data_IF_181190453895
#
_entry.id   IF_181190453895
#
_cell.length_a   1.000
_cell.length_b   1.000
_cell.length_c   1.000
_cell.angle_alpha   90.00
_cell.angle_beta   90.00
_cell.angle_gamma   90.00
#
_symmetry.space_group_name_H-M   'P 1'
#
loop_
_entity.id
_entity.type
_entity.pdbx_description
1 polymer ?
#
# COMPACT_ATOMS: atom_id res chain seq x y z
N UNK A 1 7.41 -16.96 0.62
CA UNK A 1 6.68 -15.68 0.33
C UNK A 1 7.31 -14.79 0.83
N UNK A 2 8.41 -15.10 1.67
CA UNK A 2 9.14 -13.89 1.95
C UNK A 2 11.00 -13.97 1.78
N UNK A 3 11.20 -12.89 2.07
CA UNK A 3 12.64 -12.32 1.99
C UNK A 3 13.40 -12.07 3.10
N UNK A 4 14.31 -12.10 3.74
CA UNK A 4 15.52 -11.36 4.51
C UNK A 4 15.46 -10.24 4.46
N UNK A 5 15.41 -9.49 3.12
CA UNK A 5 15.58 -8.00 2.72
C UNK A 5 14.27 -7.77 1.47
N UNK A 6 13.47 -6.98 2.17
CA UNK A 6 12.47 -6.25 1.15
C UNK A 6 12.33 -4.83 1.19
N UNK A 7 11.71 -3.89 0.52
CA UNK A 7 11.31 -2.52 0.64
C UNK A 7 10.41 -2.19 0.68
N UNK A 8 10.17 -1.38 2.21
CA UNK A 8 8.92 -0.82 2.51
C UNK A 8 8.68 0.61 1.84
N UNK A 9 7.52 0.99 2.24
CA UNK A 9 7.25 2.87 2.07
C UNK A 9 6.21 2.96 3.12
N UNK A 10 6.57 3.59 3.88
CA UNK A 10 5.62 4.15 5.13
C UNK A 10 5.75 5.80 4.73
N UNK A 11 4.00 6.18 5.11
CA UNK A 11 3.36 7.26 4.90
C UNK A 11 2.93 8.00 6.25
N UNK A 12 3.37 9.08 6.90
CA UNK A 12 2.98 9.85 8.25
C UNK A 12 2.48 11.04 8.01
N UNK A 13 1.67 11.62 8.14
CA UNK A 13 0.98 12.74 8.23
C UNK A 13 0.36 13.05 9.59
N UNK A 14 0.71 14.42 10.24
CA UNK A 14 0.39 15.16 11.35
C UNK A 14 0.05 16.45 10.95
N UNK A 15 -1.26 16.85 11.58
CA UNK A 15 -1.83 17.54 11.42
C UNK A 15 -3.32 18.36 12.05
N UNK A 16 -3.26 19.16 12.91
CA UNK A 16 -4.51 19.64 13.67
C UNK A 16 -5.82 18.91 13.08
N UNK A 17 -5.84 18.89 12.32
CA UNK A 17 -7.24 18.51 11.54
C UNK A 17 -7.36 16.94 10.99
N UNK A 18 -6.12 16.10 11.47
CA UNK A 18 -6.19 14.73 10.48
C UNK A 18 -7.27 14.02 11.28
N UNK A 19 -7.53 12.96 10.61
CA UNK A 19 -8.58 12.11 11.22
C UNK A 19 -8.76 10.84 10.52
N UNK A 20 -9.62 9.94 10.68
CA UNK A 20 -9.56 8.64 10.02
C UNK A 20 -10.09 8.67 8.86
N UNK A 21 -11.71 9.81 8.34
CA UNK A 21 -11.28 10.25 6.84
C UNK A 21 -10.81 10.59 6.10
N UNK A 22 -9.54 11.53 6.25
CA UNK A 22 -8.66 11.86 5.54
C UNK A 22 -7.23 10.39 4.99
N UNK A 23 -7.40 9.78 6.14
CA UNK A 23 -6.61 8.57 5.96
C UNK A 23 -7.35 7.71 4.90
N UNK A 24 -8.30 6.95 5.08
CA UNK A 24 -8.82 6.63 4.14
C UNK A 24 -9.03 7.13 2.74
N UNK A 25 -9.29 8.04 2.67
CA UNK A 25 -9.95 9.27 1.56
C UNK A 25 -8.15 8.83 0.95
N UNK A 26 -6.75 9.54 1.52
CA UNK A 26 -5.86 9.17 0.87
C UNK A 26 -5.18 7.75 0.35
N UNK A 27 -5.70 6.37 1.30
CA UNK A 27 -5.20 5.01 0.64
C UNK A 27 -6.17 5.16 -0.21
N UNK A 28 -7.48 5.25 -0.57
CA UNK A 28 -8.21 5.10 -1.55
C UNK A 28 -7.91 5.02 -2.63
N UNK A 29 -7.78 6.69 -2.61
CA UNK A 29 -7.09 7.19 -4.19
C UNK A 29 -5.83 6.93 -4.25
N UNK A 30 -4.95 6.75 -3.32
CA UNK A 30 -3.64 5.66 -3.88
C UNK A 30 -3.88 4.55 -4.42
N UNK A 31 -4.76 3.70 -4.07
CA UNK A 31 -4.68 2.19 -4.40
C UNK A 31 -5.71 2.33 -6.06
N UNK A 32 -6.59 3.49 -6.30
CA UNK A 32 -7.25 3.70 -7.68
C UNK A 32 -6.17 3.94 -8.84
N UNK A 33 -5.37 4.87 -7.91
CA UNK A 33 -4.32 5.84 -8.92
C UNK A 33 -2.97 4.93 -9.47
N UNK A 34 -2.86 3.61 -8.34
CA UNK A 34 -1.77 2.86 -8.31
C UNK A 34 -1.82 2.19 -9.22
N UNK A 35 -3.39 1.49 -9.20
CA UNK A 35 -3.84 0.08 -9.80
C UNK A 35 -4.06 0.73 -11.16
N UNK A 36 -4.74 1.88 -11.17
CA UNK A 36 -5.29 2.41 -12.20
C UNK A 36 -6.87 1.57 -12.94
N UNK A 37 -7.37 1.52 -11.38
CA UNK A 37 -9.10 1.05 -11.28
C UNK A 37 -9.62 2.25 -10.95
N UNK A 38 -10.13 2.72 -11.93
CA UNK A 38 -11.45 3.90 -11.08
C UNK A 38 -12.40 4.15 -9.83
N UNK A 39 -13.17 2.54 -10.25
CA UNK A 39 -14.01 1.95 -9.15
C UNK A 39 -13.15 0.77 -8.34
N UNK A 40 -12.30 1.28 -7.89
CA UNK A 40 -11.52 -0.15 -7.09
C UNK A 40 -12.15 -0.62 -6.26
N UNK A 41 -12.78 -1.72 -5.35
CA UNK A 41 -13.36 -1.97 -4.38
C UNK A 41 -12.23 -1.43 -3.77
N UNK A 42 -12.41 -0.94 -2.03
CA UNK A 42 -11.17 -1.36 -1.19
C UNK A 42 -11.79 -1.82 0.48
N UNK A 43 -12.08 -1.87 0.96
CA UNK A 43 -12.23 -2.59 2.77
C UNK A 43 -10.95 -1.88 3.81
N UNK A 44 -11.72 -1.42 4.75
CA UNK A 44 -10.63 -1.90 6.10
C UNK A 44 -11.13 -2.46 6.98
N UNK A 45 -10.23 -3.53 7.54
CA UNK A 45 -10.78 -3.87 8.44
C UNK A 45 -9.83 -3.81 9.86
N UNK A 46 -10.45 -3.85 11.20
CA UNK A 46 -9.96 -3.08 12.83
C UNK A 46 -8.86 -4.41 12.64
N UNK A 47 -7.13 -3.83 12.89
CA UNK A 47 -6.11 -5.09 13.39
C UNK A 47 -5.58 -3.82 14.40
N UNK A 48 -4.55 -4.52 14.74
CA UNK A 48 -3.57 -4.05 15.69
C UNK A 48 -2.18 -3.67 15.46
N UNK A 49 -1.77 -2.54 16.06
CA UNK A 49 -0.24 -1.95 15.63
C UNK A 49 0.36 -1.06 16.57
N UNK A 50 1.27 -1.23 17.49
CA UNK A 50 1.58 -0.34 18.42
C UNK A 50 1.19 0.97 18.15
N UNK A 51 1.83 1.28 17.45
CA UNK A 51 2.08 2.71 16.80
C UNK A 51 1.25 3.18 16.40
N UNK A 52 -0.10 2.91 16.34
CA UNK A 52 -1.49 3.29 15.85
C UNK A 52 -2.69 2.98 16.42
N UNK A 53 -3.60 3.96 16.84
CA UNK A 53 -4.49 3.46 17.57
C UNK A 53 -6.00 4.63 16.83
N UNK A 54 -6.77 4.23 16.44
CA UNK A 54 -7.16 2.75 15.73
C UNK A 54 -6.49 2.78 14.65
N UNK A 55 -6.24 1.39 14.57
CA UNK A 55 -5.44 0.38 13.70
C UNK A 55 -6.35 -0.18 12.64
N UNK A 56 -5.70 -0.31 11.55
CA UNK A 56 -6.73 -0.99 10.26
C UNK A 56 -5.67 -1.95 9.30
N UNK A 57 -6.45 -2.77 9.14
CA UNK A 57 -5.65 -3.52 7.30
C UNK A 57 -6.38 -2.87 6.29
N UNK A 58 -6.18 -2.99 5.37
CA UNK A 58 -6.39 -2.23 4.00
C UNK A 58 -6.97 -3.53 3.03
N UNK A 59 -7.62 -3.82 2.50
CA UNK A 59 -7.91 -5.06 1.13
C UNK A 59 -8.46 -4.06 -0.25
N UNK A 60 -8.15 -4.68 -1.02
CA UNK A 60 -8.35 -4.49 -2.24
C UNK A 60 -9.73 -5.50 -3.03
N UNK A 61 -10.36 -5.29 -3.72
CA UNK A 61 -11.07 -6.04 -4.76
C UNK A 61 -10.61 -6.94 -5.54
N UNK A 62 -10.37 -7.91 -6.13
CA UNK A 62 -10.03 -9.02 -6.70
C UNK A 62 -10.76 -10.30 -7.19
N UNK A 63 -10.46 -10.81 -8.55
CA UNK A 63 -10.82 -12.22 -9.24
C UNK A 63 -10.25 -12.82 -9.40
N UNK A 64 -9.97 -14.00 -8.85
CA UNK A 64 -9.13 -15.22 -9.10
C UNK A 64 -9.89 -16.39 -10.10
N UNK A 65 -9.71 -16.01 -11.57
CA UNK A 65 -10.15 -17.16 -12.43
C UNK A 65 -8.84 -17.57 -13.16
N UNK A 66 -8.70 -18.57 -13.07
CA UNK A 66 -7.68 -20.05 -14.06
C UNK A 66 -6.30 -19.63 -13.72
N UNK A 67 -5.90 -19.40 -11.95
CA UNK A 67 -4.68 -18.96 -12.00
C UNK A 67 -4.38 -17.65 -12.06
N UNK A 68 -5.15 -16.84 -12.92
CA UNK A 68 -4.56 -15.60 -12.85
C UNK A 68 -5.49 -14.62 -11.81
N UNK A 69 -4.74 -13.54 -11.73
CA UNK A 69 -4.95 -12.79 -10.48
C UNK A 69 -5.66 -11.51 -11.25
N UNK A 70 -6.83 -11.14 -10.79
CA UNK A 70 -7.06 -9.56 -11.77
C UNK A 70 -7.50 -8.70 -10.44
N UNK A 71 -6.91 -7.20 -9.99
CA UNK A 71 -7.30 -6.40 -9.82
C UNK A 71 -8.60 -5.87 -10.00
N UNK A 72 -9.65 -5.13 -9.27
CA UNK A 72 -10.77 -4.59 -9.49
C UNK A 72 -11.88 -5.53 -8.72
N UNK A 73 -13.70 -4.88 -9.50
CA UNK A 73 -14.72 -5.43 -9.12
C UNK A 73 -14.41 -7.07 -8.94
N UNK A 74 -14.73 -8.08 -8.05
CA UNK A 74 -14.48 -9.84 -7.79
C UNK A 74 -15.35 -10.33 -6.82
N UNK A 75 -15.22 -11.27 -6.11
CA UNK A 75 -15.67 -11.79 -5.08
C UNK A 75 -14.86 -11.91 -4.36
N UNK A 76 -13.72 -12.06 -4.73
CA UNK A 76 -12.05 -12.07 -3.60
C UNK A 76 -11.59 -10.80 -2.96
N UNK A 77 -10.79 -10.77 -1.92
CA UNK A 77 -10.16 -9.58 -1.49
C UNK A 77 -8.66 -9.77 -1.09
N UNK A 78 -7.63 -8.97 -1.05
CA UNK A 78 -6.57 -9.10 -0.80
C UNK A 78 -5.76 -8.14 -0.04
N UNK A 79 -5.51 -8.41 0.92
CA UNK A 79 -4.71 -7.41 2.04
C UNK A 79 -3.59 -6.74 1.48
N UNK A 80 -3.00 -5.32 1.33
CA UNK A 80 -2.17 -4.96 0.27
C UNK A 80 -1.74 -4.12 1.41
N UNK A 81 -1.78 -3.40 2.21
CA UNK A 81 -0.88 -2.59 3.70
C UNK A 81 -1.54 -2.71 4.96
N UNK A 82 -0.94 -1.81 5.93
CA UNK A 82 -1.67 -1.60 7.42
C UNK A 82 -1.69 0.21 7.40
N UNK A 83 -2.34 0.32 8.32
CA UNK A 83 -2.64 1.82 8.23
C UNK A 83 -3.35 1.85 10.11
N UNK A 84 -3.29 3.15 10.48
CA UNK A 84 -3.85 3.60 11.72
C UNK A 84 -4.04 5.23 12.11
N UNK A 85 -4.01 5.48 12.97
CA UNK A 85 -4.40 7.06 13.39
C UNK A 85 -3.03 7.17 14.37
N UNK A 86 -1.90 8.03 14.11
CA UNK A 86 -1.12 7.83 14.93
C UNK A 86 -1.28 7.51 16.61
N UNK A 87 -0.58 6.50 17.73
CA UNK A 87 -0.79 6.68 18.66
C UNK A 87 -0.73 7.84 19.68
N UNK A 88 -1.35 8.35 20.70
CA UNK A 88 -0.62 9.42 21.43
C UNK A 88 0.77 9.44 22.16
N UNK A 89 1.12 8.27 22.25
CA UNK A 89 2.50 8.38 23.05
C UNK A 89 3.46 8.40 21.83
N UNK A 90 3.21 8.31 20.65
CA UNK A 90 4.43 8.14 20.11
C UNK A 90 4.76 9.99 19.83
N UNK A 91 3.46 10.81 19.52
CA UNK A 91 3.52 12.05 19.35
C UNK A 91 4.15 12.76 21.12
N UNK A 92 3.51 12.13 21.58
CA UNK A 92 3.98 12.70 22.81
C UNK A 92 6.14 12.41 22.84
N UNK A 93 6.22 11.45 22.76
CA UNK A 93 7.76 10.74 22.55
C UNK A 93 8.62 11.61 21.52
N UNK A 94 7.69 12.58 20.54
CA UNK A 94 8.10 13.47 19.25
C UNK A 94 8.19 14.82 20.05
N UNK A 95 7.72 15.22 21.61
CA UNK A 95 7.39 16.54 22.16
C UNK A 95 6.18 17.07 21.53
N UNK A 96 5.35 16.37 20.54
CA UNK A 96 3.89 17.18 20.17
C UNK A 96 2.98 16.71 20.88
N UNK A 97 1.91 17.49 21.21
CA UNK A 97 0.95 17.48 22.10
C UNK A 97 -0.08 17.02 21.48
N UNK A 98 -0.95 15.58 21.83
CA UNK A 98 -1.93 14.84 20.88
C UNK A 98 -2.87 15.55 21.70
N UNK A 99 -3.40 16.10 22.72
CA UNK A 99 -4.56 17.02 22.43
C UNK A 99 -4.99 18.31 21.41
N UNK A 100 -3.77 18.61 20.83
CA UNK A 100 -3.73 19.59 19.45
C UNK A 100 -3.48 18.73 18.13
N UNK A 101 -2.66 18.28 18.22
CA UNK A 101 -2.28 17.91 17.15
C UNK A 101 -2.99 16.16 17.14
N UNK A 102 -3.07 15.71 16.00
CA UNK A 102 -3.38 14.32 15.66
C UNK A 102 -2.63 13.98 14.42
N UNK A 103 -2.73 12.73 14.05
CA UNK A 103 -1.86 12.15 12.97
C UNK A 103 -2.33 10.76 12.11
N UNK A 104 -1.82 9.96 10.92
CA UNK A 104 -2.20 9.04 10.70
C UNK A 104 -1.46 8.49 9.65
N UNK A 105 -1.00 7.27 9.98
CA UNK A 105 0.33 6.40 9.52
C UNK A 105 0.42 5.26 8.32
N UNK A 106 0.79 5.47 7.54
CA UNK A 106 0.36 3.47 6.68
C UNK A 106 1.66 3.18 6.11
N UNK A 107 2.01 1.90 6.14
CA UNK A 107 2.85 0.67 5.70
C UNK A 107 2.77 0.09 4.24
N UNK A 108 3.64 -0.25 3.37
CA UNK A 108 2.89 -1.04 2.63
C UNK A 108 4.49 -1.84 1.78
N UNK A 109 4.57 -3.03 1.61
CA UNK A 109 5.88 -3.67 1.00
C UNK A 109 5.30 -3.34 -0.50
N UNK A 110 6.60 -3.12 -0.69
CA UNK A 110 6.73 -2.20 -2.19
C UNK A 110 6.77 -3.53 -3.48
N UNK A 111 7.55 -5.17 -2.84
CA UNK A 111 7.55 -5.90 -3.54
C UNK A 111 5.81 -6.44 -4.13
N UNK A 112 5.19 -6.30 -2.82
CA UNK A 112 3.87 -6.79 -3.06
C UNK A 112 2.52 -6.26 -3.45
N UNK A 113 2.88 -4.50 -3.94
CA UNK A 113 2.39 -3.75 -4.86
C UNK A 113 2.74 -4.18 -6.31
N UNK A 114 4.05 -4.54 -6.42
CA UNK A 114 4.70 -4.46 -7.49
C UNK A 114 4.19 -5.94 -8.12
N UNK A 115 4.54 -7.00 -7.67
CA UNK A 115 3.70 -8.42 -7.89
C UNK A 115 2.37 -8.10 -8.29
N UNK A 116 1.64 -7.51 -7.55
CA UNK A 116 -0.22 -7.15 -7.68
C UNK A 116 -0.09 -6.35 -9.11
N UNK A 117 0.79 -5.40 -9.18
CA UNK A 117 0.48 -4.46 -10.34
C UNK A 117 0.70 -4.87 -11.62
N UNK A 118 2.20 -5.70 -11.74
CA UNK A 118 2.77 -6.33 -12.63
C UNK A 118 2.76 -7.75 -13.61
N UNK A 119 1.75 -8.50 -12.78
CA UNK A 119 1.85 -9.65 -12.26
C UNK A 119 2.44 -10.58 -12.16
N UNK A 120 3.89 -10.06 -11.39
CA UNK A 120 5.25 -10.83 -10.80
C UNK A 120 4.53 -12.30 -9.93
N UNK A 121 5.09 -13.62 -10.81
CA UNK A 121 4.37 -14.46 -10.08
C UNK A 121 5.35 -15.12 -8.69
N UNK A 122 6.51 -14.08 -8.66
CA UNK A 122 7.03 -15.27 -7.71
C UNK A 122 8.48 -14.05 -6.53
N UNK A 123 8.20 -13.87 -5.76
CA UNK A 123 8.96 -12.77 -5.51
C UNK A 123 10.65 -12.83 -4.74
N UNK A 124 11.12 -13.80 -5.65
CA UNK A 124 12.70 -14.19 -5.06
C UNK A 124 13.45 -13.76 -6.73
N UNK A 125 12.32 -13.84 -8.01
CA UNK A 125 13.09 -13.00 -9.07
C UNK A 125 13.30 -11.66 -8.82
N UNK A 126 12.87 -10.69 -8.21
CA UNK A 126 13.14 -9.43 -7.79
C UNK A 126 14.74 -9.55 -7.18
N UNK A 127 15.14 -10.25 -6.68
CA UNK A 127 16.42 -10.35 -5.78
C UNK A 127 17.49 -11.09 -6.72
N UNK A 128 17.44 -11.88 -7.90
CA UNK A 128 18.74 -12.83 -9.00
C UNK A 128 18.95 -12.09 -9.43
N UNK A 129 18.74 -10.45 -9.97
CA UNK A 129 19.71 -10.12 -10.85
C UNK A 129 19.59 -10.39 -12.52
N UNK A 130 18.85 -11.53 -12.99
CA UNK A 130 18.24 -11.95 -14.11
C UNK A 130 18.13 -10.59 -14.97
N UNK A 131 19.09 -10.45 -15.87
CA UNK A 131 18.89 -9.34 -16.91
C UNK A 131 17.69 -9.26 -18.40
N UNK A 132 17.08 -10.81 -17.65
CA UNK A 132 16.20 -11.32 -18.98
C UNK A 132 15.19 -10.88 -18.08
N UNK A 133 14.68 -10.54 -16.76
CA UNK A 133 13.75 -10.41 -15.96
C UNK A 133 13.72 -9.16 -15.94
N UNK A 134 14.92 -8.09 -15.61
CA UNK A 134 15.08 -6.70 -15.74
C UNK A 134 14.98 -6.11 -17.19
N UNK A 135 15.17 -6.41 -18.55
CA UNK A 135 14.44 -6.26 -19.90
C UNK A 135 12.96 -6.34 -19.87
N UNK A 136 12.46 -7.68 -19.04
CA UNK A 136 11.14 -7.51 -19.51
C UNK A 136 10.18 -6.55 -18.02
N UNK A 137 10.60 -6.17 -16.95
CA UNK A 137 9.77 -6.05 -15.73
C UNK A 137 10.10 -4.36 -15.78
N UNK A 138 11.60 -4.73 -15.76
CA UNK A 138 12.43 -3.01 -15.49
C UNK A 138 12.00 -1.68 -16.76
N UNK A 139 12.34 -0.81 -16.19
CA UNK A 139 11.93 0.64 -17.16
C UNK A 139 12.97 1.39 -16.44
N UNK A 140 13.59 2.72 -17.76
CA UNK A 140 14.58 3.70 -17.62
C UNK A 140 13.70 4.42 -16.11
N UNK A 141 14.61 4.97 -15.29
CA UNK A 141 14.35 6.06 -14.16
C UNK A 141 14.10 6.96 -14.65
N UNK A 142 13.66 7.52 -15.65
CA UNK A 142 13.22 8.86 -16.58
C UNK A 142 12.49 8.13 -17.74
N UNK A 143 12.05 7.18 -17.70
CA UNK A 143 10.88 6.54 -18.38
C UNK A 143 9.72 6.86 -17.47
N UNK A 144 8.92 7.32 -18.13
CA UNK A 144 7.78 7.06 -17.10
C UNK A 144 7.15 5.24 -16.76
N UNK A 145 7.02 5.04 -15.63
CA UNK A 145 6.54 3.55 -15.92
C UNK A 145 5.32 3.16 -16.17
N UNK A 146 4.30 4.05 -16.77
CA UNK A 146 2.78 4.18 -17.62
C UNK A 146 2.65 3.97 -18.72
N UNK A 147 2.26 3.51 -19.09
CA UNK A 147 1.86 3.66 -20.86
C UNK A 147 0.09 4.49 -20.90
N UNK A 148 -0.15 4.70 -19.63
CA UNK A 148 -1.49 4.97 -19.61
C UNK A 148 -1.90 6.34 -19.61
N UNK A 149 -0.76 7.60 -19.62
CA UNK A 149 -0.96 8.66 -20.65
C UNK A 149 0.08 8.45 -22.02
N UNK A 150 -0.39 8.12 -22.96
CA UNK A 150 -0.21 8.46 -24.15
C UNK A 150 -0.04 10.26 -24.12
#
# INVERSE_FOLDING_TARGET
THTPMFHQMEGLLIDKAAHMGHLKGCLIEFCKRFFEVDDLPTRFRPSFFPFTEPSAEMDIGCSRDKGELKIGAGSSWLEILGCGMVHPNVLKNCGIDPDEYQGFAFGMGIERVAMLKYGIPDLRTFFESDLRWLKHYGFGPLEQPNKALG
#
